data_IF_735513086518
#
_entry.id   IF_735513086518
#
_cell.length_a   1.000
_cell.length_b   1.000
_cell.length_c   1.000
_cell.angle_alpha   90.00
_cell.angle_beta   90.00
_cell.angle_gamma   90.00
#
_symmetry.space_group_name_H-M   'P 1'
#
loop_
_entity.id
_entity.type
_entity.pdbx_description
1 polymer ?
#
# COMPACT_ATOMS: atom_id res chain seq x y z
N UNK A 1 156.28 0.52 60.27
CA UNK A 1 157.16 0.25 61.52
C UNK A 1 155.78 -0.41 62.80
N UNK A 2 155.96 -1.69 63.13
CA UNK A 2 155.80 -2.19 64.11
C UNK A 2 155.16 -1.67 65.31
N UNK A 3 153.88 -1.67 66.04
CA UNK A 3 153.58 -0.96 67.11
C UNK A 3 153.85 -2.11 68.28
N UNK A 4 154.92 -1.90 69.26
CA UNK A 4 154.19 -2.46 70.42
C UNK A 4 153.67 -1.75 71.69
N UNK A 5 152.32 -1.76 72.12
CA UNK A 5 151.12 -0.95 72.95
C UNK A 5 151.27 0.17 72.42
N UNK A 6 151.32 0.61 71.15
CA UNK A 6 150.52 1.83 70.69
C UNK A 6 151.57 2.97 70.25
N UNK A 7 152.40 2.98 71.32
CA UNK A 7 153.57 3.76 71.37
C UNK A 7 155.22 3.40 70.39
N UNK A 8 155.15 4.56 69.07
CA UNK A 8 156.54 4.12 68.43
C UNK A 8 157.87 4.70 69.25
N UNK A 9 158.23 2.82 69.38
CA UNK A 9 159.67 3.37 70.02
C UNK A 9 160.82 3.18 69.06
N UNK A 10 161.78 3.52 69.33
CA UNK A 10 163.20 3.26 68.34
C UNK A 10 163.47 2.04 68.69
N UNK A 11 164.24 1.09 67.67
CA UNK A 11 164.52 -0.21 67.52
C UNK A 11 165.80 -0.03 68.54
N UNK A 12 166.12 -1.53 69.21
CA UNK A 12 167.12 -1.54 70.17
C UNK A 12 168.62 -1.44 69.84
N UNK A 13 169.50 -1.11 70.34
CA UNK A 13 170.57 -0.33 69.57
C UNK A 13 170.80 0.43 68.58
N UNK A 14 169.76 1.68 68.54
CA UNK A 14 170.11 2.41 67.44
C UNK A 14 170.61 4.10 68.28
N UNK A 15 170.57 3.87 69.73
CA UNK A 15 171.06 5.31 70.05
C UNK A 15 172.43 5.44 70.86
N UNK A 16 173.34 5.90 70.36
CA UNK A 16 174.92 5.73 70.13
C UNK A 16 175.49 5.87 71.69
N UNK A 17 176.76 5.41 71.81
CA UNK A 17 177.39 5.57 73.07
C UNK A 17 178.55 6.11 72.65
N UNK A 18 178.84 7.14 73.48
CA UNK A 18 179.88 7.86 73.64
C UNK A 18 181.13 7.42 73.62
N UNK A 19 182.22 7.92 72.61
CA UNK A 19 183.58 7.34 72.66
C UNK A 19 183.48 6.25 71.89
N UNK A 20 182.38 5.63 70.90
CA UNK A 20 182.40 4.69 69.80
C UNK A 20 182.23 5.24 68.43
N UNK A 21 182.61 4.25 67.67
CA UNK A 21 182.29 4.57 66.63
C UNK A 21 180.83 4.77 66.10
N UNK A 22 180.51 5.28 65.55
CA UNK A 22 178.71 5.05 64.90
C UNK A 22 179.04 4.35 63.64
N UNK A 23 178.32 3.02 63.52
CA UNK A 23 178.45 2.61 62.17
C UNK A 23 176.94 2.65 61.82
N UNK A 24 176.73 3.17 60.34
CA UNK A 24 175.14 3.28 59.54
C UNK A 24 174.51 2.26 59.14
N UNK A 25 175.12 1.06 59.22
CA UNK A 25 174.17 -0.16 58.98
C UNK A 25 172.99 -0.24 59.55
N UNK A 26 172.91 -0.12 61.02
CA UNK A 26 171.48 -0.02 62.00
C UNK A 26 170.52 0.84 61.46
N UNK A 27 171.03 1.59 60.46
CA UNK A 27 169.82 2.84 60.47
C UNK A 27 168.94 2.75 58.84
N UNK A 28 170.34 1.99 58.38
CA UNK A 28 169.41 1.63 56.94
C UNK A 28 167.94 0.81 57.11
N UNK A 29 167.89 -0.10 57.81
CA UNK A 29 166.53 -0.71 57.72
C UNK A 29 165.22 0.13 58.43
N UNK A 30 165.57 1.29 59.12
CA UNK A 30 164.43 1.89 59.87
C UNK A 30 164.14 3.15 58.83
N UNK A 31 165.17 3.54 58.13
CA UNK A 31 164.76 4.61 57.10
C UNK A 31 164.09 3.92 55.38
N UNK A 32 164.28 2.97 55.51
CA UNK A 32 163.29 1.98 54.16
C UNK A 32 162.01 1.65 54.61
N UNK A 33 161.57 1.26 55.97
CA UNK A 33 160.47 1.15 57.04
C UNK A 33 159.59 2.12 57.07
N UNK A 34 159.90 3.57 56.91
CA UNK A 34 159.30 4.25 56.73
C UNK A 34 159.06 4.66 55.50
N UNK A 35 160.01 4.48 54.19
CA UNK A 35 159.50 4.70 52.77
C UNK A 35 158.98 4.07 52.54
N UNK A 36 158.76 2.53 52.81
CA UNK A 36 157.65 1.64 52.63
C UNK A 36 156.22 2.62 52.51
N UNK A 37 156.00 2.26 54.07
CA UNK A 37 154.75 2.87 54.58
C UNK A 37 154.51 4.22 53.96
N UNK A 38 155.73 5.10 53.46
CA UNK A 38 154.89 6.74 53.49
C UNK A 38 154.20 6.40 51.82
N UNK A 39 154.81 5.39 51.00
CA UNK A 39 154.53 5.00 49.27
C UNK A 39 153.79 3.72 49.58
N UNK A 40 152.90 3.49 50.17
CA UNK A 40 151.89 2.19 50.54
C UNK A 40 150.89 3.48 50.37
N UNK A 41 149.53 3.10 49.36
CA UNK A 41 148.54 3.43 49.11
C UNK A 41 147.22 3.25 50.81
N UNK A 42 146.64 3.32 52.14
CA UNK A 42 146.43 3.25 52.92
C UNK A 42 144.82 2.39 52.52
N UNK A 43 144.30 1.25 52.98
CA UNK A 43 143.30 0.71 52.60
C UNK A 43 141.67 1.24 53.22
N UNK A 44 140.79 1.20 52.35
CA UNK A 44 139.51 2.07 52.73
C UNK A 44 139.07 1.87 53.82
N UNK A 45 139.50 0.50 54.54
CA UNK A 45 138.88 0.37 55.99
C UNK A 45 139.79 1.63 57.10
N UNK A 46 140.46 2.54 56.68
CA UNK A 46 140.90 3.37 57.57
C UNK A 46 140.12 5.01 57.12
N UNK A 47 139.19 4.87 56.60
CA UNK A 47 138.29 5.95 56.28
C UNK A 47 136.86 5.95 57.11
N UNK A 48 137.22 5.40 58.20
CA UNK A 48 136.24 5.31 59.41
C UNK A 48 134.32 4.59 59.18
N UNK A 49 134.48 4.65 57.65
CA UNK A 49 133.23 4.32 57.75
C UNK A 49 132.89 2.57 58.10
N UNK A 50 134.31 1.68 58.26
CA UNK A 50 133.98 -0.13 58.76
C UNK A 50 133.89 -0.35 57.74
N UNK A 51 133.84 -0.42 56.67
CA UNK A 51 133.65 -1.04 54.97
C UNK A 51 135.46 -1.45 54.38
N UNK A 52 134.55 -2.68 53.77
CA UNK A 52 136.39 -3.35 52.89
C UNK A 52 135.56 -2.74 51.58
N UNK A 53 134.94 -2.23 51.22
CA UNK A 53 134.38 -2.52 49.59
C UNK A 53 133.59 -0.79 49.53
N UNK A 54 134.07 -0.20 48.20
CA UNK A 54 133.42 1.21 48.00
C UNK A 54 131.90 1.14 48.49
N UNK A 55 131.20 0.08 47.94
CA UNK A 55 130.08 0.49 47.74
C UNK A 55 129.45 -0.32 49.40
N UNK A 56 129.92 -0.82 50.22
CA UNK A 56 129.46 -0.63 52.13
C UNK A 56 129.93 0.88 52.52
N UNK A 57 130.97 1.33 52.02
CA UNK A 57 131.53 2.39 52.43
C UNK A 57 130.44 3.61 51.88
N UNK A 58 129.56 3.56 51.09
CA UNK A 58 128.76 4.69 50.59
C UNK A 58 127.10 3.96 51.63
N UNK A 59 126.82 3.39 51.43
CA UNK A 59 125.97 2.57 52.42
C UNK A 59 125.82 3.25 54.00
N UNK A 60 127.60 2.74 54.42
CA UNK A 60 127.59 3.08 55.83
C UNK A 60 127.33 4.90 56.16
N UNK A 61 127.88 5.74 55.00
CA UNK A 61 127.63 7.16 55.29
C UNK A 61 126.49 7.42 54.27
N UNK A 62 125.29 6.71 54.07
CA UNK A 62 123.96 6.96 53.89
C UNK A 62 124.19 7.63 52.53
N UNK A 63 125.20 7.32 51.75
CA UNK A 63 125.18 8.04 50.14
C UNK A 63 123.91 7.02 49.53
N UNK A 64 123.46 8.14 48.44
CA UNK A 64 122.52 7.10 47.68
C UNK A 64 123.11 6.40 46.94
N UNK A 65 123.04 5.59 45.81
CA UNK A 65 123.54 4.79 44.66
C UNK A 65 123.11 5.73 43.77
N UNK A 66 124.32 5.35 42.42
CA UNK A 66 124.21 6.34 41.38
C UNK A 66 123.06 5.52 40.36
N UNK A 67 121.92 6.70 39.96
CA UNK A 67 120.60 5.64 39.20
C UNK A 67 120.54 6.78 38.00
N UNK A 68 120.65 6.46 37.05
CA UNK A 68 120.53 7.37 35.52
C UNK A 68 118.72 8.26 35.89
N UNK A 69 117.47 7.46 36.53
CA UNK A 69 116.32 7.74 36.83
C UNK A 69 116.54 9.06 38.14
N UNK A 70 117.14 9.12 39.07
CA UNK A 70 117.21 10.02 39.97
C UNK A 70 118.23 11.18 39.19
N UNK A 71 119.08 11.11 38.47
CA UNK A 71 119.83 11.69 37.60
C UNK A 71 119.09 12.73 36.99
N UNK A 72 117.91 12.21 36.07
CA UNK A 72 117.27 12.31 34.93
C UNK A 72 116.27 13.48 36.15
N UNK A 73 116.11 13.09 37.02
CA UNK A 73 114.54 13.72 37.65
C UNK A 73 115.78 14.80 38.80
N UNK A 74 116.86 14.75 39.29
CA UNK A 74 117.05 15.81 39.62
C UNK A 74 117.73 16.85 38.58
N UNK A 75 117.84 16.62 37.54
CA UNK A 75 117.90 17.68 36.03
C UNK A 75 116.77 18.25 35.91
N UNK A 76 115.52 17.71 36.41
CA UNK A 76 114.10 18.54 36.05
C UNK A 76 113.99 20.20 36.30
N UNK A 77 113.83 20.76 35.62
CA UNK A 77 113.42 22.14 36.39
C UNK A 77 111.76 22.34 36.66
N UNK A 78 111.95 22.16 38.36
CA UNK A 78 110.22 22.41 38.99
C UNK A 78 109.91 23.44 38.70
N UNK A 79 108.67 23.98 38.46
CA UNK A 79 108.15 25.02 38.98
C UNK A 79 106.65 25.02 38.71
N UNK A 80 105.94 26.02 39.19
CA UNK A 80 104.24 25.83 39.27
C UNK A 80 103.81 25.10 37.83
N UNK A 81 102.46 24.51 37.54
CA UNK A 81 101.77 23.69 36.80
C UNK A 81 103.28 23.12 35.93
N UNK A 82 103.61 22.50 36.39
CA UNK A 82 104.31 21.16 35.77
C UNK A 82 104.58 19.77 35.71
N UNK A 83 104.20 18.81 35.14
CA UNK A 83 103.76 17.75 35.64
C UNK A 83 105.15 16.59 35.09
N UNK A 84 106.22 16.51 35.80
CA UNK A 84 107.46 15.03 35.55
C UNK A 84 106.45 13.74 34.76
N UNK A 85 107.12 13.09 33.70
CA UNK A 85 106.94 12.65 32.75
C UNK A 85 108.06 11.65 32.78
N UNK A 86 107.71 10.59 32.01
CA UNK A 86 108.68 9.38 31.76
C UNK A 86 108.63 9.49 29.92
N UNK A 87 109.94 9.98 29.22
CA UNK A 87 110.18 10.25 27.83
C UNK A 87 110.72 8.71 27.26
N UNK A 88 111.39 8.36 27.94
CA UNK A 88 111.85 7.15 27.81
C UNK A 88 112.41 6.38 29.01
N UNK A 89 112.95 5.21 29.53
CA UNK A 89 113.55 4.67 30.34
C UNK A 89 114.55 5.21 30.90
N UNK A 90 114.61 5.49 32.45
CA UNK A 90 115.48 6.52 33.12
C UNK A 90 115.56 7.90 32.68
N UNK A 91 114.63 8.29 31.91
CA UNK A 91 114.77 9.77 31.27
C UNK A 91 113.51 10.54 31.40
N UNK A 92 113.30 11.66 32.37
CA UNK A 92 112.15 12.11 32.37
C UNK A 92 112.25 13.77 31.86
N UNK A 93 111.31 14.05 31.74
CA UNK A 93 110.62 15.65 31.18
C UNK A 93 109.65 15.90 32.06
N UNK A 94 109.59 17.59 32.00
CA UNK A 94 108.29 18.09 32.11
C UNK A 94 107.55 18.83 30.98
N UNK A 95 106.00 18.36 31.49
CA UNK A 95 105.26 19.46 30.37
C UNK A 95 104.39 20.35 31.33
N UNK A 96 104.29 21.39 30.70
CA UNK A 96 102.82 22.19 31.26
C UNK A 96 101.77 21.73 31.60
N UNK A 97 101.07 21.84 32.57
CA UNK A 97 99.55 21.40 32.86
C UNK A 97 98.72 22.80 32.27
N UNK A 98 97.79 22.93 31.87
CA UNK A 98 96.69 24.17 31.82
C UNK A 98 96.21 23.85 33.19
N UNK A 99 95.49 25.51 33.44
CA UNK A 99 94.62 25.58 34.81
C UNK A 99 93.28 24.48 34.95
N UNK A 100 92.81 24.13 33.96
CA UNK A 100 92.08 23.11 33.00
C UNK A 100 92.13 21.57 33.97
N UNK A 101 93.09 21.45 33.17
CA UNK A 101 94.18 20.07 33.38
C UNK A 101 94.56 19.85 35.09
N UNK A 102 94.74 21.01 35.58
CA UNK A 102 95.26 20.92 37.19
C UNK A 102 93.74 20.77 37.48
N UNK A 103 92.89 21.21 37.42
CA UNK A 103 91.66 21.32 38.15
C UNK A 103 90.75 19.91 37.90
N UNK A 104 91.25 19.06 36.38
CA UNK A 104 90.54 17.65 36.20
C UNK A 104 91.83 16.92 37.12
N UNK A 105 93.06 17.07 37.34
CA UNK A 105 93.28 16.16 37.87
C UNK A 105 93.51 15.71 39.63
N UNK A 106 92.78 17.57 39.90
CA UNK A 106 92.67 17.53 41.34
C UNK A 106 91.14 17.37 42.07
N UNK A 107 90.63 16.75 41.04
CA UNK A 107 88.90 16.07 41.30
C UNK A 107 89.15 14.86 41.80
N UNK A 108 88.41 15.12 43.38
CA UNK A 108 88.05 13.66 44.46
C UNK A 108 87.42 12.36 43.80
N UNK A 109 86.61 12.81 42.87
CA UNK A 109 86.06 11.47 42.09
C UNK A 109 85.29 12.16 40.91
N UNK A 110 84.88 11.06 40.01
CA UNK A 110 84.25 11.32 38.72
C UNK A 110 82.70 12.20 38.06
N UNK A 111 82.14 12.50 39.54
CA UNK A 111 81.17 13.55 39.57
C UNK A 111 81.96 14.78 39.13
N UNK A 112 82.75 15.43 40.47
CA UNK A 112 83.87 16.62 40.46
C UNK A 112 84.49 16.93 38.73
N UNK A 113 84.94 15.69 38.76
CA UNK A 113 85.72 15.67 36.88
C UNK A 113 84.60 16.23 35.85
N UNK A 114 82.84 15.32 36.11
CA UNK A 114 82.10 15.92 34.97
C UNK A 114 81.51 16.95 35.28
N UNK A 115 81.93 17.86 36.65
CA UNK A 115 81.43 18.91 36.69
C UNK A 115 82.64 19.83 35.83
N UNK A 116 83.72 19.62 36.21
CA UNK A 116 85.10 20.38 35.60
C UNK A 116 85.32 20.01 34.05
N UNK A 117 84.49 18.59 33.68
CA UNK A 117 84.59 19.13 31.94
C UNK A 117 83.39 19.60 31.53
N UNK A 118 82.74 20.10 32.25
CA UNK A 118 80.96 20.80 32.10
C UNK A 118 80.26 20.30 31.17
N UNK A 119 80.27 18.97 31.81
CA UNK A 119 79.19 18.03 31.07
C UNK A 119 78.04 17.59 32.42
N UNK A 120 76.47 18.08 31.83
CA UNK A 120 75.62 18.18 32.83
C UNK A 120 74.85 17.11 32.13
N UNK A 121 74.03 16.23 33.11
CA UNK A 121 73.45 15.12 32.14
C UNK A 121 72.47 15.72 32.31
N UNK A 122 71.68 15.33 31.39
CA UNK A 122 70.44 16.01 30.50
C UNK A 122 70.07 16.70 29.54
N UNK A 123 71.84 17.35 29.71
CA UNK A 123 72.15 18.67 28.55
C UNK A 123 73.36 17.93 27.43
N UNK A 124 74.01 17.75 27.83
CA UNK A 124 75.35 17.09 27.27
C UNK A 124 75.55 15.22 26.81
N UNK A 125 75.38 14.86 28.14
CA UNK A 125 75.25 13.62 28.26
C UNK A 125 73.74 13.03 28.42
N UNK A 126 73.73 11.89 27.95
CA UNK A 126 72.21 11.37 28.57
C UNK A 126 72.47 10.03 30.11
N UNK A 127 71.60 10.48 30.73
CA UNK A 127 72.03 9.68 32.17
C UNK A 127 71.38 8.36 31.15
N UNK A 128 72.35 7.32 32.35
CA UNK A 128 72.42 5.97 31.45
C UNK A 128 70.50 5.59 32.01
N UNK A 129 69.51 4.90 30.52
CA UNK A 129 68.13 4.41 30.88
C UNK A 129 68.18 3.39 29.53
N UNK A 130 67.87 2.07 31.03
CA UNK A 130 67.88 0.63 29.75
C UNK A 130 66.65 0.97 28.85
N UNK A 131 65.61 1.75 28.83
CA UNK A 131 64.72 1.80 27.77
C UNK A 131 65.04 2.86 26.66
N UNK A 132 65.84 3.39 27.06
CA UNK A 132 66.90 4.78 25.46
C UNK A 132 67.62 3.57 25.28
N UNK A 133 68.34 2.75 25.93
CA UNK A 133 69.42 1.91 24.89
C UNK A 133 68.61 1.20 24.40
N UNK A 134 67.72 0.34 25.14
CA UNK A 134 66.95 -0.25 23.56
C UNK A 134 66.04 0.54 22.62
N UNK A 135 65.56 1.71 22.34
CA UNK A 135 65.55 2.76 21.80
C UNK A 135 66.76 2.86 20.53
N UNK A 136 67.53 2.96 21.40
CA UNK A 136 68.66 3.51 20.56
C UNK A 136 69.06 1.96 19.61
N UNK A 137 68.94 1.26 19.81
CA UNK A 137 69.70 -0.08 19.13
C UNK A 137 68.30 -0.48 18.13
N UNK A 138 67.19 0.30 18.02
CA UNK A 138 66.34 0.04 17.41
C UNK A 138 66.33 0.62 15.52
N UNK A 139 66.37 -0.14 14.37
CA UNK A 139 66.62 0.42 12.95
C UNK A 139 65.15 0.97 12.92
N UNK A 140 64.80 2.13 12.84
CA UNK A 140 63.74 2.72 12.33
C UNK A 140 63.74 3.42 10.79
N UNK A 141 62.40 3.05 10.40
CA UNK A 141 62.38 2.98 9.27
C UNK A 141 60.42 3.99 8.84
N UNK A 142 60.63 4.45 7.56
CA UNK A 142 58.88 5.19 7.53
C UNK A 142 57.93 4.35 7.83
N UNK A 143 57.98 2.87 7.54
CA UNK A 143 57.15 2.04 7.81
C UNK A 143 57.02 1.64 9.00
N UNK A 144 57.62 1.74 10.00
CA UNK A 144 58.16 0.97 11.12
C UNK A 144 57.47 1.60 12.32
N UNK A 145 56.84 1.18 13.28
CA UNK A 145 56.27 1.94 14.77
C UNK A 145 57.15 1.13 15.80
N UNK A 146 57.83 2.17 16.70
CA UNK A 146 57.74 1.57 17.81
C UNK A 146 57.08 0.71 18.87
N UNK A 147 56.95 -0.43 19.72
CA UNK A 147 55.92 -0.94 20.27
C UNK A 147 56.91 -1.46 21.59
N UNK A 148 56.30 -1.10 23.23
CA UNK A 148 56.88 -2.53 23.93
C UNK A 148 56.60 -3.34 23.87
N UNK A 149 57.46 -4.35 23.99
CA UNK A 149 57.46 -5.83 23.94
C UNK A 149 57.58 -6.64 25.60
N UNK A 150 58.25 -5.46 26.32
CA UNK A 150 58.29 -5.73 28.11
C UNK A 150 58.88 -4.80 28.52
N UNK A 151 58.93 -4.96 29.64
CA UNK A 151 59.91 -3.51 30.83
C UNK A 151 61.27 -3.29 29.71
N UNK A 152 61.23 -2.12 29.80
CA UNK A 152 62.89 -1.29 28.90
C UNK A 152 63.12 -1.97 27.32
N UNK A 153 61.87 -2.82 27.10
CA UNK A 153 62.47 -3.45 25.72
C UNK A 153 61.01 -2.98 24.66
N UNK A 154 62.28 -2.77 23.59
CA UNK A 154 61.10 -2.10 22.54
C UNK A 154 61.88 -2.64 21.22
N UNK A 155 60.50 -2.79 20.64
CA UNK A 155 60.82 -3.51 19.05
C UNK A 155 60.07 -2.85 17.97
N UNK A 156 59.93 -3.15 16.76
CA UNK A 156 59.54 -2.65 15.59
C UNK A 156 58.50 -3.27 15.05
N UNK A 157 57.26 -3.34 14.69
CA UNK A 157 56.46 -3.81 13.77
C UNK A 157 56.36 -2.84 12.56
N UNK A 158 56.39 -3.71 11.35
CA UNK A 158 56.11 -3.21 10.32
C UNK A 158 55.31 -2.75 9.99
N UNK A 159 54.47 -1.83 9.59
CA UNK A 159 53.29 -1.84 8.92
C UNK A 159 53.50 -1.26 7.58
N UNK A 160 52.02 -1.99 6.63
CA UNK A 160 51.70 -2.14 5.54
C UNK A 160 51.35 -0.56 5.38
N UNK A 161 51.33 -0.18 3.60
CA UNK A 161 51.00 0.99 3.19
C UNK A 161 49.66 1.09 3.63
N UNK A 162 48.95 0.19 3.84
CA UNK A 162 47.50 0.61 4.07
C UNK A 162 47.78 1.16 5.56
N UNK A 163 47.68 0.15 6.40
CA UNK A 163 47.98 0.83 7.98
C UNK A 163 48.75 2.07 8.04
N UNK A 164 49.36 2.51 7.61
CA UNK A 164 49.91 3.92 7.43
C UNK A 164 48.84 5.08 6.83
N UNK A 165 47.87 4.54 5.89
CA UNK A 165 46.87 5.09 5.44
C UNK A 165 45.52 5.39 6.25
N UNK A 166 45.45 4.69 7.25
CA UNK A 166 44.65 4.63 8.38
C UNK A 166 45.03 5.58 9.79
N UNK A 167 46.03 5.51 10.02
CA UNK A 167 47.06 6.15 11.09
C UNK A 167 47.07 7.68 11.06
N UNK A 168 47.27 7.62 9.34
CA UNK A 168 47.11 9.20 8.89
C UNK A 168 45.53 10.04 9.26
N UNK A 169 45.08 9.51 9.22
CA UNK A 169 43.53 9.64 9.43
C UNK A 169 43.17 10.93 10.43
N UNK A 170 42.72 12.15 10.17
CA UNK A 170 42.70 12.90 11.22
C UNK A 170 41.01 12.92 11.75
N UNK A 171 40.07 12.21 11.22
CA UNK A 171 38.75 11.73 11.90
C UNK A 171 38.52 10.12 11.12
N UNK A 172 37.36 9.56 11.90
CA UNK A 172 36.46 8.56 11.70
C UNK A 172 35.78 8.44 10.39
N UNK A 173 35.60 9.47 9.51
CA UNK A 173 35.05 9.89 8.50
C UNK A 173 36.06 9.78 7.31
N UNK A 174 37.65 10.19 7.58
CA UNK A 174 38.82 9.83 7.08
C UNK A 174 39.07 8.16 6.77
N UNK A 175 39.12 8.22 8.02
CA UNK A 175 39.35 6.53 8.29
C UNK A 175 38.31 5.41 7.61
N UNK A 176 37.09 5.83 7.68
CA UNK A 176 36.06 5.04 6.93
C UNK A 176 36.68 4.91 5.52
N UNK A 177 36.23 6.45 4.83
CA UNK A 177 36.94 6.33 3.73
C UNK A 177 38.04 5.38 2.95
N UNK A 178 38.95 5.94 4.02
CA UNK A 178 40.58 4.77 3.63
C UNK A 178 40.24 3.47 3.91
N UNK A 179 39.58 3.09 4.85
CA UNK A 179 38.90 1.44 4.83
C UNK A 179 38.03 0.92 3.42
N UNK A 180 37.81 2.13 2.72
CA UNK A 180 36.92 1.66 1.17
C UNK A 180 35.47 1.68 2.31
N UNK A 181 34.99 1.65 2.85
CA UNK A 181 33.60 1.24 3.81
C UNK A 181 32.66 2.69 3.25
N UNK A 182 31.80 2.40 1.96
CA UNK A 182 30.91 3.74 1.63
C UNK A 182 29.80 3.42 2.45
N UNK A 183 29.31 4.40 3.08
CA UNK A 183 27.73 3.88 3.21
C UNK A 183 26.71 3.96 2.49
N UNK A 184 25.96 2.67 2.14
CA UNK A 184 24.89 3.13 1.32
C UNK A 184 25.23 1.91 0.28
N UNK A 185 26.64 1.44 0.14
CA UNK A 185 26.74 0.20 -0.92
C UNK A 185 27.47 -0.72 -0.34
N UNK A 186 28.49 -0.73 0.85
CA UNK A 186 29.00 -1.67 1.46
C UNK A 186 28.25 -1.41 2.99
N UNK A 187 27.81 -0.67 3.54
CA UNK A 187 27.76 -0.57 4.97
C UNK A 187 26.09 0.42 4.66
N UNK A 188 25.54 -0.60 5.35
CA UNK A 188 23.98 0.97 6.20
C UNK A 188 24.31 1.46 7.09
N UNK A 189 24.09 2.98 7.12
CA UNK A 189 24.22 3.85 8.00
C UNK A 189 23.10 3.10 9.21
N UNK A 190 23.71 3.39 10.38
CA UNK A 190 22.68 3.20 11.49
C UNK A 190 21.14 3.75 11.06
N UNK A 191 20.30 3.17 11.07
CA UNK A 191 18.54 3.33 10.77
C UNK A 191 17.99 2.67 11.83
N UNK A 192 17.04 2.82 12.59
CA UNK A 192 16.06 2.26 13.74
C UNK A 192 14.66 1.59 13.37
N UNK A 193 14.39 1.75 12.09
CA UNK A 193 13.89 1.15 11.28
C UNK A 193 14.51 0.32 10.59
N UNK A 194 15.06 -0.09 9.93
CA UNK A 194 16.12 -1.22 9.90
C UNK A 194 16.45 -2.16 10.91
N UNK A 195 17.02 -1.56 11.68
CA UNK A 195 17.16 -1.95 13.17
C UNK A 195 16.06 -3.17 13.23
N UNK A 196 14.91 -2.73 13.43
CA UNK A 196 13.63 -2.82 13.84
C UNK A 196 13.13 -3.75 13.12
N UNK A 197 13.13 -3.70 11.62
CA UNK A 197 13.19 -4.64 10.55
C UNK A 197 13.55 -6.20 11.05
N UNK A 198 15.19 -5.87 10.95
CA UNK A 198 16.42 -7.12 11.25
C UNK A 198 15.83 -7.91 12.60
N UNK A 199 15.12 -6.94 13.07
CA UNK A 199 14.67 -8.02 14.36
C UNK A 199 13.52 -8.93 14.47
N UNK A 200 12.91 -8.74 13.01
CA UNK A 200 11.34 -9.30 12.93
C UNK A 200 11.75 -11.20 12.41
N UNK A 201 11.19 -11.95 13.03
CA UNK A 201 10.98 -13.24 12.50
C UNK A 201 10.25 -13.44 11.51
N UNK A 202 10.47 -13.25 10.57
CA UNK A 202 9.69 -13.39 8.80
C UNK A 202 9.05 -14.99 8.88
N UNK A 203 8.15 -14.98 8.30
CA UNK A 203 7.96 -16.34 7.85
C UNK A 203 7.10 -16.21 6.54
N UNK A 204 6.39 -17.57 5.60
CA UNK A 204 5.70 -17.35 4.50
C UNK A 204 4.39 -16.82 4.55
N UNK A 205 3.98 -16.71 5.60
CA UNK A 205 2.60 -16.19 6.39
C UNK A 205 2.30 -14.78 7.07
N UNK A 206 3.71 -14.41 7.16
CA UNK A 206 3.55 -12.66 7.88
C UNK A 206 3.80 -11.99 6.85
N UNK A 207 2.91 -10.77 7.09
CA UNK A 207 3.18 -9.33 6.82
C UNK A 207 3.79 -8.46 7.52
N UNK A 208 4.73 -7.85 7.56
CA UNK A 208 4.96 -6.79 8.05
C UNK A 208 4.75 -5.40 7.97
N UNK A 209 4.49 -4.82 9.18
CA UNK A 209 3.52 -3.68 9.48
C UNK A 209 4.03 -2.79 10.58
N UNK A 210 4.14 -0.99 10.04
CA UNK A 210 4.42 -0.21 10.85
C UNK A 210 3.12 -0.36 12.59
N UNK A 211 3.90 -0.26 13.39
CA UNK A 211 3.61 0.45 14.85
C UNK A 211 3.71 1.59 15.12
N UNK A 212 4.44 2.06 14.87
CA UNK A 212 5.05 3.57 15.45
C UNK A 212 6.10 4.06 14.41
N UNK A 213 6.58 5.36 14.84
CA UNK A 213 7.71 5.53 13.82
C UNK A 213 9.00 4.76 14.26
N UNK A 214 9.84 4.32 13.38
CA UNK A 214 11.15 3.21 13.53
C UNK A 214 10.48 1.82 14.14
N UNK A 215 9.41 1.74 14.34
CA UNK A 215 8.71 0.61 15.21
C UNK A 215 7.89 -0.52 14.22
N UNK A 216 8.49 -1.74 13.72
CA UNK A 216 7.54 -2.76 13.09
C UNK A 216 7.47 -3.95 13.57
N UNK A 217 6.21 -4.85 13.61
CA UNK A 217 6.27 -5.69 13.74
C UNK A 217 5.71 -6.59 12.52
N UNK A 218 4.79 -7.89 12.75
CA UNK A 218 4.78 -8.95 11.90
C UNK A 218 3.56 -9.63 11.97
N UNK A 219 2.27 -9.55 11.47
CA UNK A 219 1.04 -9.95 11.37
C UNK A 219 0.87 -11.09 10.55
N UNK A 220 0.47 -12.57 11.36
CA UNK A 220 0.11 -12.96 10.22
C UNK A 220 -0.98 -13.28 9.71
N UNK A 221 -0.93 -13.63 8.51
CA UNK A 221 -1.96 -13.49 7.17
C UNK A 221 -2.81 -14.81 6.86
N UNK A 222 -3.69 -14.95 7.11
CA UNK A 222 -4.75 -15.68 6.88
C UNK A 222 -4.30 -16.75 5.41
N UNK A 223 -4.59 -17.72 5.37
CA UNK A 223 -4.97 -18.44 3.43
C UNK A 223 -5.66 -17.19 2.82
N UNK A 224 -6.73 -17.27 3.15
CA UNK A 224 -7.40 -16.09 2.26
C UNK A 224 -6.80 -14.70 2.14
N UNK A 225 -5.89 -13.97 3.18
CA UNK A 225 -5.69 -13.06 2.75
C UNK A 225 -4.48 -13.17 2.05
N UNK A 226 -3.29 -14.34 1.82
CA UNK A 226 -2.59 -14.38 0.66
C UNK A 226 -3.18 -14.64 -0.05
N UNK A 227 -4.01 -15.70 -0.73
CA UNK A 227 -4.37 -15.59 -2.13
C UNK A 227 -5.08 -14.40 -2.61
N UNK A 228 -6.01 -13.47 -1.51
CA UNK A 228 -6.12 -12.32 -2.24
C UNK A 228 -5.20 -10.98 -2.72
N UNK A 229 -3.87 -10.72 -1.70
CA UNK A 229 -2.69 -10.45 -2.05
C UNK A 229 -2.35 -11.21 -3.35
N UNK A 230 -2.66 -12.28 -3.71
CA UNK A 230 -1.47 -12.61 -5.10
C UNK A 230 -2.87 -12.71 -5.92
N UNK A 231 -3.69 -12.48 -5.73
CA UNK A 231 -4.72 -11.83 -7.13
C UNK A 231 -4.40 -11.06 -8.15
N UNK A 232 -4.01 -11.33 -9.40
CA UNK A 232 -3.31 -10.95 -10.53
C UNK A 232 -4.27 -9.92 -11.02
N UNK A 233 -5.81 -9.67 -11.01
CA UNK A 233 -6.95 -8.89 -11.53
C UNK A 233 -7.74 -8.71 -10.14
N UNK A 234 -8.68 -8.06 -11.25
CA UNK A 234 -9.88 -7.40 -10.13
C UNK A 234 -10.70 -8.45 -10.40
N UNK A 235 -10.73 -9.57 -11.48
CA UNK A 235 -11.66 -11.03 -11.55
C UNK A 235 -11.04 -11.48 -10.60
N UNK A 236 -10.23 -12.05 -10.59
CA UNK A 236 -9.55 -13.11 -9.20
C UNK A 236 -9.90 -12.53 -8.04
N UNK A 237 -9.56 -10.85 -7.41
CA UNK A 237 -9.74 -10.23 -6.55
C UNK A 237 -10.90 -11.24 -6.28
N UNK A 238 -12.57 -10.78 -6.92
CA UNK A 238 -13.84 -10.51 -6.66
C UNK A 238 -14.07 -12.23 -6.73
N UNK A 239 -13.42 -13.20 -7.43
CA UNK A 239 -13.70 -14.61 -7.31
C UNK A 239 -13.45 -14.68 -5.75
N UNK A 240 -12.08 -14.35 -5.17
CA UNK A 240 -11.60 -15.16 -3.59
C UNK A 240 -12.77 -14.18 -2.77
N UNK A 241 -12.92 -13.08 -2.53
CA UNK A 241 -14.09 -12.39 -2.45
C UNK A 241 -15.49 -12.74 -2.08
N UNK A 242 -15.78 -13.77 -3.25
CA UNK A 242 -17.24 -14.19 -3.52
C UNK A 242 -18.35 -13.05 -3.58
N UNK A 243 -17.77 -12.12 -4.81
CA UNK A 243 -18.49 -11.23 -5.37
C UNK A 243 -18.89 -10.87 -6.55
N UNK A 244 -19.89 -10.41 -7.01
CA UNK A 244 -20.35 -10.06 -8.53
C UNK A 244 -19.31 -8.83 -8.88
N UNK A 245 -19.14 -8.70 -10.41
CA UNK A 245 -18.83 -7.54 -11.20
C UNK A 245 -20.65 -6.62 -11.38
N UNK A 246 -19.98 -5.37 -11.36
CA UNK A 246 -20.75 -4.56 -11.96
C UNK A 246 -21.67 -5.02 -12.82
N UNK A 247 -20.87 -5.19 -14.30
CA UNK A 247 -21.34 -5.73 -15.78
C UNK A 247 -22.23 -7.34 -15.07
N UNK A 248 -22.00 -8.28 -14.57
CA UNK A 248 -23.42 -8.97 -14.30
C UNK A 248 -24.06 -8.67 -13.41
N UNK A 249 -23.99 -8.12 -12.46
CA UNK A 249 -25.17 -7.04 -12.07
C UNK A 249 -26.22 -6.12 -12.79
N UNK A 250 -25.75 -5.20 -13.74
CA UNK A 250 -25.99 -4.63 -14.77
C UNK A 250 -27.07 -5.48 -15.77
N UNK A 251 -26.54 -6.90 -16.17
CA UNK A 251 -26.87 -7.87 -16.52
C UNK A 251 -28.33 -8.54 -16.36
N UNK A 252 -28.14 -8.98 -15.06
CA UNK A 252 -29.26 -9.23 -14.76
C UNK A 252 -30.59 -8.22 -14.42
N UNK A 253 -30.13 -6.77 -14.34
CA UNK A 253 -31.20 -5.77 -14.80
C UNK A 253 -31.68 -5.43 -15.74
N UNK A 254 -31.00 -6.14 -16.96
CA UNK A 254 -31.48 -5.53 -18.02
C UNK A 254 -32.51 -6.79 -19.20
N UNK A 255 -32.14 -7.65 -18.78
CA UNK A 255 -32.46 -9.22 -19.56
C UNK A 255 -33.52 -9.47 -18.93
N UNK A 256 -34.70 -9.54 -17.96
CA UNK A 256 -36.05 -9.85 -17.89
C UNK A 256 -37.63 -9.90 -18.71
N UNK A 257 -37.33 -8.43 -19.33
CA UNK A 257 -38.54 -8.03 -20.32
C UNK A 257 -38.12 -7.81 -21.48
N UNK A 258 -38.33 -8.57 -22.61
CA UNK A 258 -38.36 -7.74 -23.97
C UNK A 258 -38.79 -6.58 -24.16
N UNK A 259 -37.92 -5.09 -24.76
CA UNK A 259 -38.43 -4.31 -25.71
C UNK A 259 -39.80 -4.49 -26.39
N UNK A 260 -41.10 -3.89 -26.65
CA UNK A 260 -42.20 -4.09 -26.82
C UNK A 260 -43.49 -5.26 -26.18
N UNK A 261 -42.72 -5.75 -25.24
CA UNK A 261 -43.64 -6.48 -24.33
C UNK A 261 -45.06 -4.96 -23.64
N UNK A 262 -46.07 -5.90 -23.49
CA UNK A 262 -47.18 -5.09 -23.27
C UNK A 262 -47.48 -5.54 -21.86
N UNK A 263 -47.75 -4.74 -20.84
CA UNK A 263 -48.17 -5.23 -19.52
C UNK A 263 -49.15 -4.30 -19.06
N UNK A 264 -50.66 -5.02 -18.10
CA UNK A 264 -51.39 -4.32 -17.69
C UNK A 264 -50.66 -3.83 -16.12
N UNK A 265 -50.87 -2.73 -15.79
CA UNK A 265 -50.03 -2.09 -14.45
C UNK A 265 -51.35 -1.45 -13.14
N UNK A 266 -50.95 -1.79 -12.41
CA UNK A 266 -51.98 -1.65 -11.53
C UNK A 266 -51.64 -0.53 -10.61
N UNK A 267 -51.09 0.57 -11.49
CA UNK A 267 -51.11 1.86 -11.19
C UNK A 267 -51.15 2.66 -12.23
N UNK A 268 -51.52 4.32 -12.15
CA UNK A 268 -51.82 5.03 -13.02
C UNK A 268 -51.04 5.69 -13.55
N UNK A 269 -49.64 5.49 -12.78
CA UNK A 269 -48.13 5.95 -13.57
C UNK A 269 -47.63 4.94 -14.06
N UNK A 270 -46.87 5.11 -15.48
CA UNK A 270 -46.19 3.69 -15.79
C UNK A 270 -44.75 3.48 -14.86
N UNK A 271 -44.05 2.32 -15.01
CA UNK A 271 -43.36 1.85 -14.22
C UNK A 271 -41.48 2.57 -14.97
N UNK A 272 -40.26 2.46 -14.31
CA UNK A 272 -39.26 2.88 -14.61
C UNK A 272 -39.20 1.87 -15.81
N UNK A 273 -38.79 2.17 -16.94
CA UNK A 273 -38.30 1.56 -18.23
C UNK A 273 -39.19 1.18 -19.07
N UNK A 274 -40.83 1.95 -18.52
CA UNK A 274 -41.71 1.63 -19.53
C UNK A 274 -42.71 3.04 -19.79
N UNK A 275 -43.46 2.88 -20.84
CA UNK A 275 -44.19 4.01 -21.31
C UNK A 275 -45.56 3.46 -21.23
N UNK A 276 -46.52 4.36 -21.27
CA UNK A 276 -47.77 4.65 -21.81
C UNK A 276 -48.31 4.26 -22.47
N UNK A 277 -49.02 2.56 -22.79
CA UNK A 277 -49.63 2.44 -24.31
C UNK A 277 -51.14 3.44 -24.29
N UNK A 278 -50.78 4.48 -24.98
CA UNK A 278 -51.77 5.78 -25.34
C UNK A 278 -51.86 6.25 -26.42
N UNK A 279 -51.14 5.70 -27.26
CA UNK A 279 -51.17 6.58 -28.84
C UNK A 279 -50.52 7.14 -28.99
N UNK A 280 -49.51 7.96 -27.95
CA UNK A 280 -48.36 9.06 -28.28
C UNK A 280 -47.40 8.78 -29.21
N UNK A 281 -47.17 9.94 -30.01
CA UNK A 281 -45.96 9.81 -30.94
C UNK A 281 -44.45 9.93 -29.71
N UNK A 282 -43.75 8.73 -29.65
CA UNK A 282 -42.39 9.13 -28.77
C UNK A 282 -41.05 8.94 -29.98
N UNK A 283 -39.67 9.71 -29.38
CA UNK A 283 -38.37 9.41 -30.53
C UNK A 283 -38.19 7.98 -30.70
N UNK A 284 -37.80 7.82 -31.90
CA UNK A 284 -37.36 7.02 -32.59
C UNK A 284 -35.97 6.86 -31.62
N UNK A 285 -35.16 8.04 -31.54
CA UNK A 285 -33.62 7.87 -31.12
C UNK A 285 -33.59 7.84 -29.67
N UNK A 286 -34.47 8.20 -28.76
CA UNK A 286 -34.88 7.75 -26.82
C UNK A 286 -35.39 6.78 -26.69
N UNK A 287 -36.22 5.77 -27.74
CA UNK A 287 -36.07 4.49 -27.38
C UNK A 287 -36.12 3.84 -28.48
N UNK A 288 -34.77 4.02 -28.76
CA UNK A 288 -34.66 3.07 -30.37
C UNK A 288 -34.47 1.18 -30.26
N UNK A 289 -34.52 0.96 -28.93
CA UNK A 289 -34.82 -0.88 -29.09
C UNK A 289 -36.49 -1.11 -29.25
N UNK A 290 -37.00 -0.05 -28.28
CA UNK A 290 -38.62 -0.39 -28.76
C UNK A 290 -39.13 0.07 -29.84
N UNK A 291 -38.46 1.04 -30.92
CA UNK A 291 -38.47 1.25 -32.32
C UNK A 291 -38.04 -0.26 -33.48
N UNK A 292 -36.81 -0.87 -33.17
CA UNK A 292 -36.86 -2.02 -33.79
C UNK A 292 -37.63 -3.02 -33.56
N UNK A 293 -38.27 -2.80 -32.83
CA UNK A 293 -39.30 -4.15 -32.23
C UNK A 293 -40.78 -3.53 -33.16
N UNK A 294 -41.04 -2.76 -32.60
CA UNK A 294 -42.64 -2.77 -32.99
C UNK A 294 -42.53 -1.61 -34.15
N UNK A 295 -41.70 -0.89 -34.76
CA UNK A 295 -41.40 -0.39 -36.05
C UNK A 295 -42.48 1.22 -35.76
N UNK A 296 -43.45 0.69 -37.04
CA UNK A 296 -44.56 1.92 -37.14
C UNK A 296 -45.87 1.11 -37.74
N UNK A 297 -45.77 0.23 -36.92
CA UNK A 297 -46.90 -0.48 -36.91
C UNK A 297 -48.57 0.03 -36.24
N UNK A 298 -47.69 0.57 -35.11
CA UNK A 298 -49.36 1.39 -34.45
C UNK A 298 -49.34 2.66 -35.10
N UNK A 299 -48.53 3.62 -35.98
CA UNK A 299 -48.27 4.99 -36.81
C UNK A 299 -47.15 5.01 -36.84
N UNK A 300 -47.02 6.04 -37.84
CA UNK A 300 -46.14 6.63 -38.28
C UNK A 300 -44.93 7.68 -37.70
N UNK A 301 -45.99 8.42 -36.17
CA UNK A 301 -45.50 9.09 -35.87
C UNK A 301 -45.39 10.21 -37.35
N UNK A 302 -44.70 11.34 -36.98
CA UNK A 302 -44.43 12.62 -37.96
C UNK A 302 -43.70 11.79 -39.06
N UNK A 303 -43.04 10.68 -39.37
CA UNK A 303 -42.68 9.79 -40.63
C UNK A 303 -41.16 10.02 -40.75
N UNK A 304 -40.80 10.68 -39.45
CA UNK A 304 -39.68 10.31 -39.64
C UNK A 304 -38.65 10.34 -38.22
N UNK A 305 -38.56 11.91 -36.97
CA UNK A 305 -38.05 11.37 -35.76
C UNK A 305 -39.24 10.51 -34.91
N UNK A 306 -40.48 10.19 -34.70
CA UNK A 306 -40.96 9.87 -34.29
C UNK A 306 -42.16 8.47 -34.67
N UNK A 307 -42.35 7.54 -33.65
CA UNK A 307 -43.25 6.71 -33.62
C UNK A 307 -44.68 6.27 -32.90
N UNK A 308 -45.52 5.60 -33.54
CA UNK A 308 -46.73 5.50 -32.22
C UNK A 308 -46.36 4.82 -31.36
N UNK A 309 -46.67 4.96 -30.33
CA UNK A 309 -47.50 3.49 -29.57
C UNK A 309 -48.55 2.68 -29.65
N UNK A 310 -49.17 1.74 -29.65
CA UNK A 310 -50.58 1.33 -28.96
C UNK A 310 -51.09 2.30 -28.54
N UNK A 311 -52.41 2.41 -29.03
CA UNK A 311 -53.50 3.15 -28.16
C UNK A 311 -53.91 1.78 -27.23
N UNK A 312 -54.07 1.37 -26.32
CA UNK A 312 -55.01 0.42 -25.64
C UNK A 312 -55.82 1.13 -24.36
N UNK A 313 -56.44 2.25 -24.72
CA UNK A 313 -57.16 2.58 -23.63
C UNK A 313 -58.45 2.20 -24.46
N UNK A 314 -59.11 1.37 -23.09
CA UNK A 314 -61.00 1.11 -23.49
C UNK A 314 -60.65 -0.15 -24.24
N UNK A 315 -59.49 -0.59 -24.95
CA UNK A 315 -59.46 -1.92 -25.75
C UNK A 315 -59.33 -3.27 -25.21
N UNK A 316 -60.31 -4.23 -25.56
CA UNK A 316 -59.99 -5.90 -25.48
C UNK A 316 -58.82 -5.87 -26.26
N UNK A 317 -57.63 -6.40 -25.77
CA UNK A 317 -56.84 -7.23 -26.46
C UNK A 317 -57.22 -8.91 -26.49
N UNK A 318 -57.30 -9.21 -27.88
CA UNK A 318 -57.24 -10.74 -27.99
C UNK A 318 -56.16 -10.68 -28.67
N UNK A 319 -56.53 -12.28 -28.66
CA UNK A 319 -55.09 -13.32 -29.69
C UNK A 319 -54.72 -12.85 -30.61
N UNK A 320 -53.76 -12.50 -31.41
CA UNK A 320 -53.71 -12.59 -33.15
C UNK A 320 -53.89 -13.83 -33.31
N UNK A 321 -54.31 -13.57 -34.62
CA UNK A 321 -55.07 -15.27 -35.31
C UNK A 321 -53.65 -16.00 -35.68
N UNK A 322 -52.61 -15.23 -36.56
CA UNK A 322 -51.44 -16.07 -37.11
C UNK A 322 -51.66 -17.16 -38.05
N UNK A 323 -52.70 -16.43 -38.80
CA UNK A 323 -53.12 -17.69 -39.70
C UNK A 323 -53.60 -19.04 -39.52
N UNK A 324 -54.35 -19.14 -38.00
CA UNK A 324 -54.93 -20.07 -37.73
C UNK A 324 -56.55 -20.38 -37.81
N UNK A 325 -57.12 -19.36 -38.73
CA UNK A 325 -58.40 -18.92 -38.91
C UNK A 325 -59.46 -18.48 -38.48
N UNK A 326 -59.45 -18.44 -36.97
CA UNK A 326 -60.42 -18.37 -36.24
C UNK A 326 -60.63 -17.05 -35.89
N UNK A 327 -59.72 -15.74 -36.50
CA UNK A 327 -60.37 -14.41 -37.55
C UNK A 327 -59.36 -14.00 -38.45
N UNK A 328 -60.08 -14.71 -39.27
CA UNK A 328 -59.96 -14.74 -41.24
C UNK A 328 -60.16 -13.08 -41.30
N UNK A 329 -58.91 -12.35 -41.79
CA UNK A 329 -58.67 -11.43 -42.60
C UNK A 329 -58.80 -9.94 -41.77
N UNK A 330 -58.42 -10.40 -40.30
CA UNK A 330 -58.00 -9.65 -38.96
C UNK A 330 -56.45 -9.24 -39.52
N UNK A 331 -55.94 -7.59 -39.75
CA UNK A 331 -54.27 -7.42 -39.48
C UNK A 331 -53.74 -7.43 -38.54
N UNK A 332 -52.69 -7.51 -38.14
CA UNK A 332 -51.82 -7.19 -36.64
C UNK A 332 -51.89 -5.82 -36.33
N UNK A 333 -52.15 -5.58 -35.52
CA UNK A 333 -52.28 -4.49 -34.52
C UNK A 333 -53.63 -3.20 -34.70
N UNK A 334 -54.27 -4.53 -35.97
CA UNK A 334 -55.50 -3.80 -36.03
C UNK A 334 -56.84 -3.07 -35.14
N UNK A 335 -57.51 -2.35 -35.06
CA UNK A 335 -58.35 -2.08 -34.34
C UNK A 335 -60.05 -2.99 -34.54
N UNK A 336 -60.49 -3.27 -33.82
CA UNK A 336 -61.80 -3.66 -34.45
C UNK A 336 -63.15 -3.04 -33.49
N UNK A 337 -64.43 -3.28 -33.80
CA UNK A 337 -65.62 -1.87 -33.11
C UNK A 337 -66.13 -3.60 -32.28
N UNK A 338 -66.91 -2.93 -31.22
CA UNK A 338 -68.05 -4.29 -30.68
C UNK A 338 -69.17 -5.22 -31.89
N UNK A 339 -69.32 -5.81 -31.71
CA UNK A 339 -70.21 -6.64 -32.73
C UNK A 339 -71.02 -8.29 -31.62
N UNK A 340 -72.22 -7.81 -31.90
CA UNK A 340 -72.93 -8.71 -31.14
C UNK A 340 -73.33 -10.61 -32.11
N UNK A 341 -73.40 -11.38 -31.98
CA UNK A 341 -73.17 -12.57 -32.43
C UNK A 341 -74.52 -12.53 -32.96
N UNK A 342 -75.10 -12.49 -34.30
CA UNK A 342 -76.35 -12.97 -34.47
C UNK A 342 -77.49 -13.19 -34.48
N UNK A 343 -78.38 -13.01 -34.18
CA UNK A 343 -79.18 -13.89 -32.97
C UNK A 343 -81.11 -13.39 -33.70
N UNK A 344 -82.14 -13.96 -33.06
CA UNK A 344 -83.28 -13.96 -33.40
C UNK A 344 -83.92 -13.58 -32.16
N UNK A 345 -85.10 -13.00 -32.28
CA UNK A 345 -86.33 -13.52 -31.03
C UNK A 345 -87.17 -13.54 -32.17
N UNK A 346 -87.87 -14.81 -30.86
CA UNK A 346 -89.79 -14.89 -31.55
C UNK A 346 -90.63 -13.92 -31.07
N UNK A 347 -90.99 -13.07 -31.86
CA UNK A 347 -92.55 -12.38 -31.64
C UNK A 347 -93.77 -13.31 -31.42
N UNK A 348 -94.46 -13.63 -30.62
CA UNK A 348 -95.76 -13.74 -30.77
C UNK A 348 -96.60 -12.60 -30.80
N UNK A 349 -97.07 -12.24 -31.39
CA UNK A 349 -98.11 -11.30 -31.41
C UNK A 349 -99.43 -11.90 -30.89
N UNK A 350 -100.47 -10.59 -30.31
CA UNK A 350 -101.67 -11.18 -29.33
C UNK A 350 -102.59 -11.46 -30.16
N UNK A 351 -103.16 -12.54 -30.66
CA UNK A 351 -104.38 -13.16 -31.58
C UNK A 351 -105.86 -11.59 -31.35
N UNK A 352 -105.86 -10.87 -31.91
CA UNK A 352 -107.17 -9.68 -32.30
C UNK A 352 -107.90 -10.08 -32.96
N UNK A 353 -108.29 -11.69 -32.57
CA UNK A 353 -109.51 -11.92 -33.79
C UNK A 353 -110.97 -11.46 -32.78
N UNK A 354 -111.13 -10.42 -32.49
CA UNK A 354 -112.64 -10.34 -32.05
C UNK A 354 -112.96 -9.30 -33.13
N UNK A 355 -113.72 -9.84 -34.31
CA UNK A 355 -114.57 -8.85 -35.18
C UNK A 355 -116.01 -9.26 -34.62
N UNK A 356 -116.48 -8.01 -34.15
CA UNK A 356 -118.01 -7.90 -33.60
C UNK A 356 -117.81 -6.37 -34.82
N UNK A 357 -118.25 -6.11 -35.73
CA UNK A 357 -118.47 -4.89 -36.40
C UNK A 357 -120.04 -5.44 -36.16
N UNK A 358 -120.54 -4.80 -35.47
CA UNK A 358 -121.94 -4.93 -35.23
C UNK A 358 -122.62 -3.60 -35.46
N UNK A 359 -123.06 -3.05 -36.47
CA UNK A 359 -124.03 -2.19 -37.20
C UNK A 359 -124.98 -1.92 -37.12
N UNK A 360 -126.26 -1.09 -36.97
CA UNK A 360 -127.94 -1.35 -37.47
C UNK A 360 -128.18 -0.72 -38.51
N UNK A 361 -128.83 -0.90 -39.59
CA UNK A 361 -129.73 -0.83 -40.78
C UNK A 361 -131.14 -0.26 -40.21
N UNK A 362 -131.77 1.04 -40.48
CA UNK A 362 -132.88 1.52 -40.30
C UNK A 362 -133.53 1.28 -41.68
N UNK A 363 -135.03 0.36 -41.82
CA UNK A 363 -135.64 0.48 -42.58
C UNK A 363 -137.24 1.36 -42.50
N UNK A 364 -137.64 2.34 -43.37
CA UNK A 364 -138.91 2.34 -43.37
C UNK A 364 -139.12 2.50 -44.84
N UNK A 365 -140.84 2.26 -44.46
CA UNK A 365 -141.37 2.59 -46.10
C UNK A 365 -143.06 2.87 -45.23
N UNK A 366 -143.85 3.11 -46.50
CA UNK A 366 -145.03 3.53 -45.79
C UNK A 366 -146.56 2.91 -47.16
N UNK A 367 -147.55 2.16 -46.27
CA UNK A 367 -148.45 1.69 -47.36
C UNK A 367 -149.64 2.45 -47.72
N UNK A 368 -150.02 2.64 -48.86
CA UNK A 368 -151.01 3.19 -49.56
C UNK A 368 -152.45 3.36 -48.89
N UNK A 369 -153.10 4.37 -48.81
CA UNK A 369 -154.75 4.48 -48.40
C UNK A 369 -155.96 4.19 -49.60
N UNK A 370 -156.25 3.11 -49.03
CA UNK A 370 -157.82 2.67 -49.77
C UNK A 370 -158.62 1.72 -49.48
N UNK A 371 -160.28 1.86 -49.71
CA UNK A 371 -160.74 0.48 -48.74
C UNK A 371 -161.99 0.93 -48.17
N UNK A 372 -162.46 2.44 -49.05
CA UNK A 372 -164.05 2.74 -48.61
C UNK A 372 -165.06 2.12 -50.09
N UNK A 373 -165.92 1.77 -49.80
CA UNK A 373 -167.04 1.20 -50.63
C UNK A 373 -168.23 1.10 -49.94
N UNK A 374 -169.40 1.20 -51.00
CA UNK A 374 -171.13 0.95 -49.97
C UNK A 374 -171.80 0.28 -51.55
N UNK A 375 -172.89 -0.80 -50.94
CA UNK A 375 -173.79 -1.33 -51.83
C UNK A 375 -175.56 -1.53 -51.33
N UNK A 376 -175.81 -1.30 -52.31
CA UNK A 376 -177.65 -0.78 -52.04
C UNK A 376 -178.89 -2.11 -53.39
N UNK A 377 -179.86 -2.83 -52.68
CA UNK A 377 -180.44 -3.82 -54.12
C UNK A 377 -182.14 -3.67 -53.77
N UNK A 378 -182.30 -3.76 -54.69
CA UNK A 378 -184.41 -3.56 -54.87
C UNK A 378 -184.81 -4.93 -55.14
N UNK A 379 -186.05 -4.20 -54.95
CA UNK A 379 -186.95 -5.09 -54.37
C UNK A 379 -188.34 -5.71 -55.48
N UNK A 380 -188.95 -6.90 -55.61
CA UNK A 380 -190.08 -7.11 -56.32
C UNK A 380 -191.06 -8.02 -55.12
N UNK A 381 -192.20 -7.78 -55.43
CA UNK A 381 -193.53 -8.53 -54.80
C UNK A 381 -194.36 -9.49 -55.78
N UNK A 382 -194.66 -10.62 -55.02
CA UNK A 382 -195.96 -11.23 -55.76
C UNK A 382 -196.87 -12.13 -54.93
N UNK A 383 -197.64 -11.31 -54.93
CA UNK A 383 -199.15 -11.41 -54.75
C UNK A 383 -199.64 -12.76 -53.90
N UNK A 384 -200.16 -12.56 -53.00
CA UNK A 384 -201.56 -13.15 -52.52
C UNK A 384 -202.49 -12.15 -51.73
N UNK A 385 -203.57 -11.73 -52.29
CA UNK A 385 -204.78 -10.75 -51.71
C UNK A 385 -205.15 -11.71 -50.60
N UNK A 386 -205.30 -10.81 -49.69
CA UNK A 386 -206.38 -10.68 -48.50
C UNK A 386 -205.51 -10.64 -46.96
N UNK A 387 -205.31 -9.95 -46.75
CA UNK A 387 -204.10 -9.42 -45.40
C UNK A 387 -203.77 -8.30 -45.13
N UNK A 388 -203.92 -7.33 -44.27
CA UNK A 388 -203.41 -6.66 -43.87
C UNK A 388 -202.77 -7.21 -42.62
N UNK A 389 -201.14 -6.89 -43.02
CA UNK A 389 -200.55 -7.35 -42.16
C UNK A 389 -199.43 -5.86 -42.00
N UNK A 390 -199.99 -5.27 -41.13
CA UNK A 390 -200.24 -5.00 -39.72
C UNK A 390 -199.51 -5.98 -38.62
N UNK A 391 -198.41 -6.37 -38.50
CA UNK A 391 -197.68 -6.82 -37.29
C UNK A 391 -196.33 -5.66 -37.00
N UNK A 392 -196.02 -4.67 -35.97
CA UNK A 392 -196.79 -5.22 -34.93
C UNK A 392 -196.91 -6.40 -34.28
N UNK A 393 -195.56 -6.98 -33.47
CA UNK A 393 -195.45 -6.31 -32.55
C UNK A 393 -193.69 -6.57 -33.03
N UNK A 394 -193.30 -5.66 -31.91
CA UNK A 394 -192.02 -5.52 -30.96
C UNK A 394 -191.45 -6.69 -30.56
N UNK A 395 -189.95 -7.44 -31.50
CA UNK A 395 -189.11 -6.43 -31.71
C UNK A 395 -188.04 -7.37 -31.98
N UNK A 396 -187.88 -8.64 -32.72
CA UNK A 396 -186.85 -9.40 -33.02
C UNK A 396 -187.44 -10.30 -33.08
N UNK A 397 -187.00 -12.03 -33.80
CA UNK A 397 -185.81 -12.08 -34.35
C UNK A 397 -186.11 -13.07 -34.97
N UNK A 398 -184.98 -14.10 -35.65
CA UNK A 398 -184.44 -15.22 -36.53
C UNK A 398 -184.86 -15.33 -37.76
N UNK A 399 -183.75 -15.23 -38.61
CA UNK A 399 -182.75 -15.38 -38.92
C UNK A 399 -182.06 -15.93 -40.49
N UNK A 400 -181.04 -15.43 -41.16
CA UNK A 400 -179.52 -16.11 -41.36
C UNK A 400 -179.00 -15.39 -41.25
N UNK A 401 -178.00 -14.78 -40.33
CA UNK A 401 -176.97 -15.30 -39.81
C UNK A 401 -176.02 -16.31 -40.92
N UNK A 402 -174.77 -15.14 -40.84
CA UNK A 402 -173.44 -15.40 -40.86
C UNK A 402 -172.92 -16.00 -41.95
N UNK A 403 -171.96 -15.26 -42.20
CA UNK A 403 -170.18 -15.47 -43.06
C UNK A 403 -169.79 -16.73 -43.28
N UNK A 404 -169.31 -16.23 -44.62
CA UNK A 404 -168.30 -17.44 -44.72
C UNK A 404 -167.84 -16.71 -46.33
N UNK A 405 -166.40 -16.85 -46.21
CA UNK A 405 -165.14 -16.57 -45.62
C UNK A 405 -164.18 -17.11 -46.77
N UNK A 406 -162.92 -15.28 -46.64
CA UNK A 406 -161.86 -15.36 -47.40
C UNK A 406 -162.04 -14.66 -49.10
N UNK A 407 -161.40 -13.65 -49.47
CA UNK A 407 -160.09 -13.74 -48.67
C UNK A 407 -158.64 -14.20 -50.01
N UNK A 408 -158.79 -13.02 -50.68
CA UNK A 408 -157.40 -12.90 -51.29
C UNK A 408 -157.25 -11.42 -51.30
N UNK A 409 -156.32 -10.52 -50.58
CA UNK A 409 -155.72 -9.42 -51.95
C UNK A 409 -154.23 -9.70 -50.78
N UNK A 410 -153.20 -9.23 -52.12
CA UNK A 410 -151.95 -9.31 -51.38
C UNK A 410 -151.73 -7.61 -51.19
N UNK A 411 -150.88 -7.63 -50.41
CA UNK A 411 -150.24 -6.42 -50.17
C UNK A 411 -148.50 -6.45 -50.92
N UNK A 412 -148.18 -5.87 -51.92
CA UNK A 412 -147.23 -6.09 -52.12
C UNK A 412 -145.79 -4.78 -52.24
N UNK A 413 -144.92 -5.63 -51.02
CA UNK A 413 -143.65 -4.91 -50.41
C UNK A 413 -142.57 -4.81 -51.28
N UNK A 414 -142.39 -3.32 -52.04
CA UNK A 414 -141.26 -3.07 -52.82
C UNK A 414 -139.73 -2.49 -51.42
N UNK A 415 -138.96 -2.78 -51.28
CA UNK A 415 -137.85 -2.61 -50.81
C UNK A 415 -136.88 -3.05 -51.62
N UNK A 416 -135.85 -2.68 -51.99
CA UNK A 416 -134.62 -3.13 -52.51
C UNK A 416 -133.59 -2.86 -52.04
N UNK A 417 -132.74 -4.15 -51.94
CA UNK A 417 -131.25 -4.19 -50.30
C UNK A 417 -130.17 -4.47 -51.19
N UNK A 418 -129.39 -3.52 -51.55
CA UNK A 418 -128.02 -3.75 -51.98
C UNK A 418 -127.51 -2.66 -52.86
N UNK A 419 -126.65 -2.17 -52.08
CA UNK A 419 -125.44 -2.64 -51.92
C UNK A 419 -124.44 -1.44 -51.14
N UNK A 420 -123.97 -1.69 -50.01
CA UNK A 420 -123.20 -1.25 -49.04
C UNK A 420 -121.59 -2.35 -49.05
N UNK A 421 -120.94 -2.15 -50.25
CA UNK A 421 -119.86 -2.41 -50.55
C UNK A 421 -118.91 -1.38 -50.01
N UNK A 422 -118.57 -1.42 -48.98
CA UNK A 422 -117.35 -1.07 -48.27
C UNK A 422 -116.01 -1.67 -48.27
N UNK A 423 -114.91 -0.58 -48.05
CA UNK A 423 -113.99 -1.84 -48.07
C UNK A 423 -112.95 -1.12 -47.00
N UNK A 424 -112.35 -1.76 -45.83
CA UNK A 424 -111.63 -1.54 -44.76
C UNK A 424 -110.30 -1.76 -45.20
N UNK A 425 -109.23 -0.46 -45.18
CA UNK A 425 -108.21 -0.42 -45.12
C UNK A 425 -107.41 -0.96 -43.39
N UNK A 426 -106.86 -2.16 -43.48
CA UNK A 426 -105.98 -2.34 -41.90
C UNK A 426 -104.81 -1.61 -42.23
N UNK A 427 -104.44 -0.94 -41.77
CA UNK A 427 -103.08 -0.06 -41.47
C UNK A 427 -102.29 -1.43 -40.18
N UNK A 428 -102.05 -2.24 -40.75
CA UNK A 428 -101.05 -2.50 -39.36
C UNK A 428 -99.61 -2.02 -39.06
N UNK A 429 -99.73 -1.71 -38.03
CA UNK A 429 -98.51 -0.59 -37.47
C UNK A 429 -97.22 -1.45 -37.56
N UNK A 430 -96.29 -1.16 -37.59
CA UNK A 430 -94.71 -1.98 -38.01
C UNK A 430 -94.57 -2.23 -36.09
N UNK A 431 -94.51 -3.83 -36.00
CA UNK A 431 -94.17 -3.99 -34.16
C UNK A 431 -92.95 -3.96 -34.51
N UNK A 432 -92.64 -2.80 -33.43
CA UNK A 432 -90.91 -2.36 -33.45
C UNK A 432 -90.37 -3.27 -32.00
N UNK A 433 -89.62 -3.75 -31.77
CA UNK A 433 -89.06 -4.39 -30.92
C UNK A 433 -88.23 -3.27 -29.57
N UNK A 434 -88.14 -2.51 -30.33
CA UNK A 434 -87.27 -0.99 -29.38
C UNK A 434 -85.85 -1.67 -29.42
N UNK A 435 -84.70 -0.96 -28.96
CA UNK A 435 -83.07 -1.05 -28.61
C UNK A 435 -83.21 -1.26 -26.88
N UNK A 436 -82.50 -2.34 -27.05
CA UNK A 436 -82.16 -2.39 -25.16
C UNK A 436 -80.76 -3.48 -25.14
N UNK A 437 -80.09 -2.18 -24.45
CA UNK A 437 -78.65 -2.66 -24.03
C UNK A 437 -77.77 -1.43 -23.67
N UNK A 438 -76.56 -1.28 -23.31
CA UNK A 438 -75.73 0.15 -22.97
C UNK A 438 -75.38 0.29 -24.50
N UNK A 439 -74.23 1.18 -24.41
CA UNK A 439 -73.48 2.22 -25.52
C UNK A 439 -72.61 1.09 -26.05
N UNK A 440 -72.18 -0.14 -25.67
CA UNK A 440 -71.19 -0.73 -25.82
C UNK A 440 -71.32 -2.22 -25.37
N UNK A 441 -71.02 -3.17 -25.98
CA UNK A 441 -70.62 -5.03 -25.84
C UNK A 441 -69.64 -4.76 -24.80
N UNK A 442 -69.73 -5.17 -23.72
CA UNK A 442 -68.60 -5.96 -22.92
C UNK A 442 -68.77 -7.00 -21.76
N UNK A 443 -67.65 -7.83 -21.68
CA UNK A 443 -67.72 -8.88 -20.25
C UNK A 443 -67.37 -7.70 -18.86
N UNK A 444 -67.57 -8.09 -18.23
CA UNK A 444 -67.24 -7.69 -16.92
C UNK A 444 -65.48 -7.55 -17.07
N UNK A 445 -65.05 -6.47 -16.48
CA UNK A 445 -63.43 -6.15 -16.87
C UNK A 445 -63.29 -5.00 -15.76
N UNK A 446 -61.62 -4.81 -15.44
CA UNK A 446 -61.47 -4.02 -14.36
C UNK A 446 -60.14 -3.30 -15.47
N UNK A 447 -60.20 -1.73 -15.08
CA UNK A 447 -59.35 -1.04 -15.40
C UNK A 447 -57.83 -0.99 -15.02
N UNK A 448 -57.01 -1.07 -15.92
CA UNK A 448 -55.58 -1.03 -15.62
C UNK A 448 -54.84 -0.38 -16.50
N UNK A 449 -53.42 0.44 -16.42
CA UNK A 449 -52.81 1.24 -17.28
C UNK A 449 -51.97 0.01 -18.08
N UNK A 450 -52.17 0.29 -19.57
CA UNK A 450 -51.17 -0.86 -20.27
C UNK A 450 -50.27 -0.03 -20.31
N UNK A 451 -49.08 -0.45 -20.38
CA UNK A 451 -47.91 0.38 -20.44
C UNK A 451 -47.06 -0.66 -21.13
N UNK A 452 -45.48 -0.74 -22.20
CA UNK A 452 -45.08 -1.18 -23.16
C UNK A 452 -43.60 -0.57 -22.46
N UNK A 453 -43.31 -1.77 -22.81
CA UNK A 453 -41.27 -1.86 -22.68
C UNK A 453 -40.59 -1.16 -23.64
N UNK A 454 -39.91 0.04 -23.18
CA UNK A 454 -39.04 0.49 -24.19
C UNK A 454 -37.66 0.28 -24.26
#
# INVERSE_FOLDING_TARGET
MPRTGGVYSPPAGTKGVSGTTIQSVPYNAFVDDLTADANAARPITAGGTGATTASGARTAIGAQAASAALTSIAALTTSADKLPYTTASDTYAVTTLTAFGRSLIDDADATAARSTLGVVIGTNVQAYDAGLASIAGLTTAADRMIYTTAADTYAVATLTSFARTILDDADATAARATLGVTIGSQVQAYDAGLNSIAGLTTAADRMIYTTAADTYAVATLTSFARTLLDDSSNSAARTTLDVYSKSEVDGLTSSSTPAGTVIFYAKSTAPTGYLKANGAAVSRTTYADLFAVIGTTFGTGDGSTTFNLPDLRGEFVRGWDDARGADSGRVFGSAQADELQSHLHTVNPPSTATSSDTHAHTYSGSTNTTGAHAHSVAYQDRGFSGGTINNAESGGSTGTFNTGSAGDHAHTYSGTTSSDSHNHTVDIAQFNSGSTGGTETRPRNVALLACIKF
#
